data_IF_375607633021
#
_entry.id   IF_375607633021
#
_cell.length_a   1.000
_cell.length_b   1.000
_cell.length_c   1.000
_cell.angle_alpha   90.00
_cell.angle_beta   90.00
_cell.angle_gamma   90.00
#
_symmetry.space_group_name_H-M   'P 1'
#
loop_
_entity.id
_entity.type
_entity.pdbx_description
1 polymer ?
#
# COMPACT_ATOMS: atom_id res chain seq x y z
N UNK A 1 -20.48 -13.56 3.83
CA UNK A 1 -18.46 -14.02 4.02
C UNK A 1 -17.92 -14.54 3.20
N UNK A 2 -16.50 -14.34 3.04
CA UNK A 2 -15.53 -14.65 2.06
C UNK A 2 -15.44 -15.97 2.08
N UNK A 3 -14.89 -16.91 2.92
CA UNK A 3 -15.37 -17.97 2.95
C UNK A 3 -15.82 -18.42 4.51
N UNK A 4 -15.74 -20.52 5.16
CA UNK A 4 -16.29 -20.43 6.14
C UNK A 4 -14.81 -20.95 7.18
N UNK A 5 -14.54 -20.48 8.20
CA UNK A 5 -13.05 -21.21 9.49
C UNK A 5 -13.21 -22.67 8.79
N UNK A 6 -11.93 -23.02 9.05
CA UNK A 6 -11.40 -24.37 8.63
C UNK A 6 -11.36 -25.07 10.11
N UNK A 7 -11.93 -26.30 9.89
CA UNK A 7 -10.85 -27.25 10.71
C UNK A 7 -9.67 -27.22 11.57
N UNK A 8 -9.97 -27.27 13.08
CA UNK A 8 -8.49 -27.50 13.62
C UNK A 8 -7.71 -28.32 13.03
N UNK A 9 -6.63 -28.14 12.89
CA UNK A 9 -5.77 -29.06 12.66
C UNK A 9 -5.11 -29.27 10.62
N UNK A 10 -6.26 -28.20 10.11
CA UNK A 10 -5.86 -28.66 8.94
C UNK A 10 -4.54 -27.69 8.30
N UNK A 11 -3.60 -28.69 7.62
CA UNK A 11 -2.51 -28.09 7.13
C UNK A 11 -2.28 -26.79 6.96
N UNK A 12 -1.13 -26.11 6.53
CA UNK A 12 -0.67 -25.36 6.00
C UNK A 12 -1.02 -24.82 3.75
N UNK A 13 -0.59 -26.09 3.32
CA UNK A 13 -0.83 -26.60 2.27
C UNK A 13 -2.25 -27.31 1.80
N UNK A 14 -2.95 -27.97 2.87
CA UNK A 14 -4.19 -28.40 2.36
C UNK A 14 -5.11 -26.90 2.55
N UNK A 15 -4.86 -26.03 3.54
CA UNK A 15 -5.67 -25.00 3.78
C UNK A 15 -5.55 -23.75 2.98
N UNK A 16 -4.19 -24.14 1.76
CA UNK A 16 -3.89 -23.25 0.58
C UNK A 16 -4.33 -23.75 -0.55
N UNK A 17 -4.47 -24.91 -0.50
CA UNK A 17 -5.22 -25.67 -1.82
C UNK A 17 -6.44 -25.70 -2.12
N UNK A 18 -7.08 -25.82 -0.66
CA UNK A 18 -8.97 -25.39 -0.59
C UNK A 18 -9.24 -24.29 -1.02
N UNK A 19 -8.50 -23.24 -0.52
CA UNK A 19 -8.95 -21.85 -0.45
C UNK A 19 -8.87 -21.22 -1.70
N UNK A 20 -7.51 -21.83 -2.83
CA UNK A 20 -7.50 -21.35 -3.82
C UNK A 20 -8.40 -21.78 -4.86
N UNK A 21 -8.99 -23.29 -4.57
CA UNK A 21 -10.11 -23.84 -5.45
C UNK A 21 -11.29 -23.08 -5.42
N UNK A 22 -11.39 -22.29 -4.29
CA UNK A 22 -12.50 -21.61 -3.68
C UNK A 22 -12.68 -19.69 -4.51
N UNK A 23 -11.08 -20.11 -5.01
CA UNK A 23 -11.03 -18.30 -5.64
C UNK A 23 -10.50 -17.82 -4.44
N UNK A 24 -10.11 -17.97 -3.04
CA UNK A 24 -9.71 -17.46 -2.10
C UNK A 24 -8.29 -17.19 -1.89
N UNK A 25 -7.64 -16.21 -2.07
CA UNK A 25 -6.09 -16.73 -1.57
C UNK A 25 -5.43 -15.70 -2.90
N UNK A 26 -3.89 -15.72 -2.97
CA UNK A 26 -2.76 -15.26 -3.62
C UNK A 26 -1.89 -16.19 -4.73
N UNK A 27 -2.05 -17.64 -3.96
CA UNK A 27 -1.24 -18.24 -4.57
C UNK A 27 0.29 -18.64 -3.70
N UNK A 28 -0.23 -17.67 -2.58
CA UNK A 28 1.31 -18.22 -1.54
C UNK A 28 0.65 -19.06 -0.42
N UNK A 29 1.10 -19.62 0.57
CA UNK A 29 1.12 -20.61 1.49
C UNK A 29 0.24 -19.75 2.42
N UNK A 30 -0.82 -19.90 2.96
CA UNK A 30 -1.53 -19.33 4.04
C UNK A 30 -1.54 -19.53 5.18
N UNK A 31 -2.00 -19.22 6.29
CA UNK A 31 -1.81 -19.45 8.09
C UNK A 31 -3.73 -20.18 7.51
N UNK A 32 -3.66 -21.47 7.93
CA UNK A 32 -5.58 -21.63 7.92
C UNK A 32 -6.38 -21.26 9.19
N UNK A 33 -7.27 -20.50 8.57
CA UNK A 33 -8.02 -19.27 9.39
C UNK A 33 -8.97 -20.68 9.83
N UNK A 34 -8.66 -20.69 11.08
CA UNK A 34 -9.46 -21.59 11.95
C UNK A 34 -10.34 -21.28 12.92
N UNK A 35 -11.74 -21.49 13.42
CA UNK A 35 -12.76 -20.36 14.37
C UNK A 35 -11.78 -19.93 15.17
N UNK A 36 -10.90 -20.38 16.25
CA UNK A 36 -10.23 -19.88 17.30
C UNK A 36 -9.30 -18.66 16.85
N UNK A 37 -8.38 -18.60 15.38
CA UNK A 37 -7.74 -17.74 15.16
C UNK A 37 -8.38 -16.58 14.48
N UNK A 38 -9.74 -16.74 14.06
CA UNK A 38 -10.04 -15.63 13.80
C UNK A 38 -11.14 -15.29 14.28
N UNK A 39 -11.82 -15.77 15.80
CA UNK A 39 -12.61 -14.88 16.67
C UNK A 39 -11.59 -13.88 17.72
N UNK A 40 -10.08 -14.37 17.85
CA UNK A 40 -8.98 -14.18 18.10
C UNK A 40 -8.93 -12.62 17.42
N UNK A 41 -8.50 -12.73 15.82
CA UNK A 41 -8.60 -11.28 15.60
C UNK A 41 -9.96 -10.57 15.47
N UNK A 42 -10.88 -11.13 16.05
CA UNK A 42 -12.15 -9.83 16.10
C UNK A 42 -12.41 -9.37 17.76
N UNK A 43 -11.31 -9.61 18.89
CA UNK A 43 -11.49 -9.76 19.80
C UNK A 43 -11.47 -8.22 20.20
N UNK A 44 -12.83 -7.71 20.69
CA UNK A 44 -12.82 -5.67 21.21
C UNK A 44 -13.18 -5.62 19.60
N UNK A 45 -13.88 -6.29 18.70
CA UNK A 45 -14.21 -5.39 17.38
C UNK A 45 -15.54 -5.69 17.33
N UNK A 46 -16.75 -4.66 17.83
CA UNK A 46 -18.29 -5.02 17.82
C UNK A 46 -18.54 -4.78 16.55
N UNK A 47 -19.92 -5.29 16.28
CA UNK A 47 -20.29 -5.45 15.08
C UNK A 47 -19.90 -6.21 13.82
N UNK A 48 -19.07 -7.35 13.94
CA UNK A 48 -18.22 -8.01 13.23
C UNK A 48 -18.19 -8.04 11.94
N UNK A 49 -20.18 -8.51 11.62
CA UNK A 49 -20.66 -8.90 10.47
C UNK A 49 -21.29 -7.72 9.54
N UNK A 50 -21.13 -6.55 10.40
CA UNK A 50 -21.79 -5.10 9.58
C UNK A 50 -21.37 -5.05 8.54
N UNK A 51 -22.09 -4.78 7.57
CA UNK A 51 -21.18 -4.33 5.97
C UNK A 51 -21.27 -2.57 5.80
N UNK A 52 -19.88 -2.29 6.08
CA UNK A 52 -19.22 -1.32 6.00
C UNK A 52 -18.64 -0.36 4.40
N UNK A 53 -19.24 -1.33 3.77
CA UNK A 53 -19.05 -0.87 1.95
C UNK A 53 -19.07 -1.89 1.52
N UNK A 54 -18.65 -1.34 -0.28
CA UNK A 54 -19.05 -2.26 -1.19
C UNK A 54 -17.20 -2.53 -1.94
N UNK A 55 -16.95 -3.92 -2.30
CA UNK A 55 -15.44 -3.82 -2.55
C UNK A 55 -15.95 -3.98 -4.53
N UNK A 56 -15.27 -2.79 -5.15
CA UNK A 56 -15.06 -3.31 -6.49
C UNK A 56 -14.08 -4.91 -6.84
N UNK A 57 -14.30 -5.48 -7.98
CA UNK A 57 -15.23 -4.90 -9.04
C UNK A 57 -16.32 -5.60 -9.16
N UNK A 58 -16.67 -6.58 -8.06
CA UNK A 58 -18.16 -7.55 -8.30
C UNK A 58 -18.88 -6.82 -6.53
N UNK A 59 -18.55 -5.70 -6.26
CA UNK A 59 -18.78 -4.89 -4.85
C UNK A 59 -19.29 -6.23 -4.36
N UNK A 60 -18.27 -6.82 -3.93
CA UNK A 60 -19.07 -7.44 -2.37
C UNK A 60 -18.96 -6.92 -1.13
N UNK A 61 -19.57 -7.44 -0.15
CA UNK A 61 -19.96 -6.75 1.24
C UNK A 61 -18.75 -6.70 2.30
N UNK A 62 -17.65 -5.67 2.52
CA UNK A 62 -16.76 -5.62 3.31
C UNK A 62 -17.72 -5.55 4.81
N UNK A 63 -16.54 -6.01 5.54
CA UNK A 63 -16.75 -6.37 7.10
C UNK A 63 -15.77 -6.12 7.81
N UNK A 64 -15.62 -6.33 9.36
CA UNK A 64 -14.59 -6.76 9.85
C UNK A 64 -14.36 -8.08 10.15
N UNK A 65 -15.23 -8.82 9.60
CA UNK A 65 -15.02 -10.37 10.09
C UNK A 65 -14.91 -11.20 8.34
N UNK A 66 -14.76 -9.98 7.37
CA UNK A 66 -14.31 -10.70 6.52
C UNK A 66 -12.76 -9.93 6.49
N UNK A 67 -12.37 -9.01 6.26
CA UNK A 67 -11.05 -8.39 6.81
C UNK A 67 -9.96 -9.36 8.24
N UNK A 68 -10.71 -9.89 8.96
CA UNK A 68 -9.83 -10.44 9.85
C UNK A 68 -9.81 -12.44 9.34
N UNK A 69 -11.01 -12.61 8.27
CA UNK A 69 -10.21 -13.73 7.68
C UNK A 69 -8.81 -13.57 7.05
N UNK A 70 -9.11 -12.25 6.11
CA UNK A 70 -8.02 -12.33 5.26
C UNK A 70 -6.75 -11.47 6.08
N UNK A 71 -6.66 -10.74 7.10
CA UNK A 71 -5.35 -11.14 8.13
C UNK A 71 -4.78 -12.50 8.35
N UNK A 72 -5.69 -13.47 9.52
CA UNK A 72 -5.29 -14.85 9.37
C UNK A 72 -5.01 -15.28 8.31
N UNK A 73 -5.21 -15.45 6.64
CA UNK A 73 -4.44 -16.08 5.80
C UNK A 73 -3.19 -15.24 5.12
N UNK A 74 -2.87 -13.80 5.82
CA UNK A 74 -1.78 -13.17 5.76
C UNK A 74 -0.87 -13.80 6.56
N UNK A 75 -1.03 -14.66 8.14
CA UNK A 75 -0.24 -14.43 9.14
C UNK A 75 0.05 -13.60 9.82
N UNK A 76 -1.48 -12.40 10.07
CA UNK A 76 -1.07 -11.75 10.66
C UNK A 76 -1.17 -11.59 12.36
N UNK A 77 -1.08 -11.05 13.21
CA UNK A 77 -1.36 -11.28 15.00
C UNK A 77 -2.22 -10.40 15.40
N UNK A 78 -3.10 -10.68 16.17
CA UNK A 78 -4.72 -9.73 16.25
C UNK A 78 -4.25 -8.22 17.07
N UNK A 79 -5.11 -7.60 16.79
CA UNK A 79 -4.86 -6.18 16.87
C UNK A 79 -4.70 -5.38 15.64
N UNK A 80 -4.65 -6.09 13.91
CA UNK A 80 -3.88 -5.71 12.88
C UNK A 80 -5.49 -5.34 12.36
N UNK A 81 -6.68 -5.53 12.49
CA UNK A 81 -8.14 -6.11 11.78
C UNK A 81 -8.27 -4.20 11.74
N UNK A 82 -8.50 -3.25 12.67
CA UNK A 82 -8.50 -1.94 12.84
C UNK A 82 -7.33 -0.72 11.47
N UNK A 83 -6.59 -1.62 11.23
CA UNK A 83 -5.27 -0.99 10.43
C UNK A 83 -6.19 -1.56 8.89
N UNK A 84 -6.24 -2.21 8.76
CA UNK A 84 -6.44 -3.06 7.40
C UNK A 84 -8.11 -2.66 6.87
N UNK A 85 -8.90 -2.81 8.00
CA UNK A 85 -10.19 -2.45 7.84
C UNK A 85 -10.01 -0.56 7.56
N UNK A 86 -9.46 0.11 8.04
CA UNK A 86 -9.48 1.56 8.07
C UNK A 86 -8.77 1.82 6.55
N UNK A 87 -7.76 1.03 6.05
CA UNK A 87 -7.11 0.95 4.83
C UNK A 87 -8.47 0.44 3.89
N UNK A 88 -8.98 -0.33 4.15
CA UNK A 88 -9.75 -1.22 3.30
C UNK A 88 -10.52 0.38 2.85
N UNK A 89 -11.41 0.57 3.49
CA UNK A 89 -11.96 1.57 3.65
C UNK A 89 -11.92 3.15 3.07
N UNK A 90 -10.55 3.14 3.00
CA UNK A 90 -9.82 4.39 2.52
C UNK A 90 -9.80 4.31 0.98
N UNK A 91 -9.74 2.88 0.38
CA UNK A 91 -9.51 2.56 -0.90
C UNK A 91 -11.44 2.22 -1.30
N UNK A 92 -11.88 2.89 -0.55
CA UNK A 92 -13.27 2.71 -1.16
C UNK A 92 -13.36 4.22 -1.77
N UNK A 93 -13.21 5.47 -0.72
CA UNK A 93 -13.57 6.60 -1.68
C UNK A 93 -13.24 6.63 -2.77
N UNK A 94 -13.89 7.59 -3.53
CA UNK A 94 -14.00 8.07 -4.93
C UNK A 94 -13.24 8.25 -5.47
N UNK A 95 -11.98 9.39 -5.13
CA UNK A 95 -11.21 9.79 -5.55
C UNK A 95 -9.95 8.66 -5.20
N UNK A 96 -10.08 7.51 -4.64
CA UNK A 96 -8.63 6.31 -4.79
C UNK A 96 -8.95 5.70 -6.13
N UNK A 97 -10.46 5.67 -6.71
CA UNK A 97 -10.51 4.91 -7.87
C UNK A 97 -10.00 3.20 -7.47
N UNK A 98 -10.26 2.41 -6.49
CA UNK A 98 -10.15 1.20 -6.78
C UNK A 98 -10.40 0.22 -7.90
N UNK A 99 -11.53 1.07 -8.35
CA UNK A 99 -12.29 -0.08 -9.42
C UNK A 99 -11.38 0.32 -10.69
N UNK A 100 -10.50 1.00 -10.71
CA UNK A 100 -9.55 1.26 -11.67
C UNK A 100 -8.54 0.56 -12.01
N UNK A 101 -7.86 0.63 -10.34
CA UNK A 101 -6.36 0.32 -9.70
C UNK A 101 -6.75 -1.12 -10.05
N UNK A 102 -7.73 -2.01 -10.05
CA UNK A 102 -7.85 -3.42 -9.69
C UNK A 102 -8.60 -4.18 -11.26
N UNK A 103 -9.31 -3.28 -11.78
CA UNK A 103 -9.27 -3.46 -13.31
C UNK A 103 -8.45 -3.33 -14.66
N UNK A 104 -7.55 -2.60 -14.04
CA UNK A 104 -6.87 -1.69 -15.21
C UNK A 104 -5.56 -3.25 -15.92
N UNK A 105 -5.54 -2.95 -17.36
CA UNK A 105 -4.39 -3.84 -17.83
C UNK A 105 -2.76 -3.53 -17.23
N UNK A 106 -2.89 -2.37 -16.90
CA UNK A 106 -1.22 -1.76 -16.00
C UNK A 106 -0.70 -2.91 -14.93
N UNK A 107 0.48 -2.16 -14.42
CA UNK A 107 0.96 -2.82 -13.19
C UNK A 107 0.45 -2.22 -11.94
N UNK A 108 -0.58 -1.45 -11.88
CA UNK A 108 -0.69 -0.37 -10.59
C UNK A 108 -0.54 -1.45 -8.96
N UNK A 109 -1.02 -1.23 -7.51
CA UNK A 109 -0.63 -2.04 -6.26
C UNK A 109 -1.43 -0.76 -5.96
N UNK A 110 -2.06 -1.04 -4.29
CA UNK A 110 -2.58 -0.97 -4.03
C UNK A 110 -1.76 -0.68 -2.77
N UNK A 111 -0.68 0.09 -2.00
CA UNK A 111 0.09 0.28 -1.06
C UNK A 111 -0.89 1.36 0.16
N UNK A 112 -0.10 0.99 1.06
CA UNK A 112 -0.78 1.13 2.67
C UNK A 112 0.59 2.21 3.20
N UNK A 113 0.51 3.36 3.87
CA UNK A 113 1.25 3.61 5.10
C UNK A 113 0.97 4.04 6.57
N UNK A 114 0.96 3.22 7.26
CA UNK A 114 0.78 3.19 9.01
C UNK A 114 1.55 3.85 9.49
N UNK A 115 0.83 5.22 10.46
CA UNK A 115 1.46 6.38 10.94
C UNK A 115 1.08 5.99 12.25
N UNK A 116 1.58 7.17 13.01
CA UNK A 116 1.53 7.46 14.99
C UNK A 116 2.22 5.84 15.65
N UNK A 117 1.67 6.03 16.64
CA UNK A 117 1.52 5.19 17.57
C UNK A 117 1.39 3.91 17.33
N UNK A 118 0.76 3.52 16.71
CA UNK A 118 0.34 2.00 16.08
C UNK A 118 1.14 1.30 15.30
N UNK A 119 2.61 1.89 14.86
CA UNK A 119 3.83 1.18 13.91
C UNK A 119 4.11 0.28 15.13
N UNK A 120 4.44 1.63 16.49
CA UNK A 120 5.29 0.44 17.49
C UNK A 120 4.04 -0.47 17.90
N UNK A 121 3.65 -0.10 18.18
CA UNK A 121 2.18 -1.35 18.69
C UNK A 121 1.83 -2.41 18.20
N UNK A 122 1.64 -2.65 16.71
CA UNK A 122 1.62 -3.74 15.89
C UNK A 122 3.07 -4.18 15.05
N UNK A 123 4.19 -3.98 15.83
CA UNK A 123 5.85 -4.11 15.59
C UNK A 123 6.00 -4.13 13.86
N UNK A 124 5.53 -3.16 13.56
CA UNK A 124 5.58 -2.42 12.16
C UNK A 124 7.48 -1.61 12.01
N UNK A 125 8.18 -1.68 11.27
CA UNK A 125 9.18 -1.12 10.83
C UNK A 125 8.92 0.01 9.93
N UNK A 126 9.94 1.59 10.22
CA UNK A 126 9.87 2.27 9.20
C UNK A 126 11.48 2.28 8.79
N UNK A 127 12.20 1.44 9.10
CA UNK A 127 13.66 1.35 9.30
C UNK A 127 14.31 0.32 8.04
N UNK A 128 15.63 0.09 8.46
CA UNK A 128 16.13 -0.83 7.33
C UNK A 128 15.67 -1.95 6.78
N UNK A 129 15.57 -1.87 5.75
CA UNK A 129 14.89 -3.29 4.37
C UNK A 129 13.09 -3.56 5.12
N UNK A 130 12.73 -2.00 5.08
CA UNK A 130 10.91 -1.82 5.60
C UNK A 130 10.19 -2.58 4.72
N UNK A 131 10.24 -2.52 3.71
CA UNK A 131 9.72 -2.89 2.08
C UNK A 131 9.94 -4.66 1.77
N UNK A 132 11.14 -5.13 2.58
CA UNK A 132 12.36 -6.49 2.12
C UNK A 132 11.26 -7.81 3.33
N UNK A 133 11.89 -8.66 3.30
CA UNK A 133 11.71 -9.76 4.35
C UNK A 133 11.71 -9.32 5.73
N UNK A 134 12.43 -8.27 6.34
CA UNK A 134 12.90 -8.37 7.45
C UNK A 134 11.92 -7.73 8.86
N UNK A 135 11.05 -7.13 8.54
CA UNK A 135 9.77 -6.71 9.51
C UNK A 135 8.31 -7.49 8.84
N UNK A 136 8.44 -8.37 9.13
CA UNK A 136 7.57 -9.44 8.97
C UNK A 136 5.80 -8.69 9.09
N UNK A 137 6.09 -7.69 10.27
CA UNK A 137 4.76 -7.00 10.55
C UNK A 137 4.48 -6.01 8.90
N UNK A 138 5.18 -5.60 8.28
CA UNK A 138 4.82 -5.17 7.37
C UNK A 138 4.25 -5.39 6.26
N UNK A 139 4.97 -6.44 5.75
CA UNK A 139 4.76 -7.92 4.92
C UNK A 139 3.47 -8.53 4.73
N UNK A 140 3.00 -8.85 6.01
CA UNK A 140 1.56 -9.70 6.56
C UNK A 140 0.44 -8.05 6.57
N UNK A 141 0.69 -7.01 6.92
CA UNK A 141 -0.13 -6.44 6.80
C UNK A 141 -0.50 -5.50 5.19
N UNK A 142 0.40 -5.33 4.62
CA UNK A 142 0.29 -5.09 3.31
C UNK A 142 -0.29 -6.58 2.52
N UNK A 143 -0.16 -7.55 2.89
CA UNK A 143 -0.67 -9.10 2.45
C UNK A 143 -1.99 -9.24 2.46
N UNK A 144 -2.37 -8.58 3.89
CA UNK A 144 -3.78 -8.55 4.35
C UNK A 144 -4.98 -7.92 3.83
N UNK A 145 -4.37 -6.42 3.56
CA UNK A 145 -5.14 -5.47 2.68
C UNK A 145 -5.16 -5.99 1.13
N UNK A 146 -4.24 -6.50 0.16
CA UNK A 146 -4.30 -7.15 -0.72
C UNK A 146 -5.33 -8.19 -0.86
N UNK A 147 -5.14 -9.44 -0.22
CA UNK A 147 -6.23 -9.95 -0.27
C UNK A 147 -7.83 -10.07 0.44
N UNK A 148 -7.72 -9.20 1.41
CA UNK A 148 -9.07 -8.46 1.58
C UNK A 148 -9.26 -7.74 0.23
N UNK A 149 -8.70 -6.67 0.07
CA UNK A 149 -9.49 -6.01 -1.32
C UNK A 149 -9.54 -7.18 -2.99
N UNK A 150 -8.90 -8.01 -2.92
CA UNK A 150 -8.71 -9.27 -3.63
C UNK A 150 -10.27 -10.23 -3.53
N UNK A 151 -10.12 -10.71 -2.56
CA UNK A 151 -11.13 -11.61 -2.00
C UNK A 151 -12.58 -10.93 -1.63
N UNK A 152 -12.71 -9.80 -1.05
CA UNK A 152 -13.90 -9.16 -1.51
C UNK A 152 -14.25 -8.52 -2.39
N UNK A 153 -13.65 -8.48 -3.28
CA UNK A 153 -13.86 -7.50 -4.19
C UNK A 153 -13.88 -8.64 -5.71
N UNK A 154 -13.71 -9.96 -5.40
CA UNK A 154 -13.85 -10.77 -6.71
C UNK A 154 -12.79 -10.73 -7.32
N UNK A 155 -11.70 -10.15 -7.43
CA UNK A 155 -10.48 -10.07 -8.15
C UNK A 155 -10.03 -11.44 -8.46
N UNK A 156 -10.21 -11.84 -9.85
CA UNK A 156 -9.78 -12.91 -10.40
C UNK A 156 -8.69 -12.60 -11.34
N UNK A 157 -7.20 -13.28 -11.41
CA UNK A 157 -6.25 -13.12 -12.93
C UNK A 157 -7.16 -13.20 -14.41
N UNK A 158 -7.52 -12.98 -15.63
CA UNK A 158 -8.14 -13.32 -16.47
C UNK A 158 -9.92 -13.20 -16.11
N UNK A 159 -10.24 -12.87 -15.43
CA UNK A 159 -11.61 -12.44 -15.27
C UNK A 159 -12.44 -11.33 -14.62
N UNK A 160 -11.69 -10.70 -13.63
CA UNK A 160 -12.07 -9.30 -13.18
C UNK A 160 -10.55 -8.60 -12.96
N UNK A 161 -9.38 -8.91 -13.18
CA UNK A 161 -7.92 -8.62 -13.36
C UNK A 161 -7.12 -8.60 -14.51
N UNK A 162 -7.16 -7.71 -15.11
CA UNK A 162 -6.84 -7.26 -16.39
C UNK A 162 -5.28 -7.67 -16.92
N UNK A 163 -4.44 -7.26 -15.54
CA UNK A 163 -3.04 -6.79 -15.56
C UNK A 163 -2.48 -7.39 -16.65
N UNK A 164 -1.14 -7.14 -17.42
CA UNK A 164 -1.27 -7.94 -18.51
C UNK A 164 0.55 -8.28 -18.15
N UNK A 165 0.95 -7.41 -16.90
CA UNK A 165 2.86 -7.83 -16.80
C UNK A 165 2.19 -8.00 -14.39
N UNK A 166 0.40 -7.33 -14.35
CA UNK A 166 1.07 -7.08 -12.96
C UNK A 166 2.64 -6.19 -12.27
N UNK A 167 2.42 -6.21 -10.86
CA UNK A 167 3.76 -6.34 -10.78
C UNK A 167 4.03 -7.60 -9.00
N UNK A 168 5.07 -7.44 -8.14
CA UNK A 168 5.09 -8.19 -6.70
C UNK A 168 4.38 -7.34 -5.64
N UNK A 169 4.30 -6.09 -5.94
CA UNK A 169 3.16 -5.42 -4.88
C UNK A 169 2.36 -5.64 -4.74
N UNK A 170 1.50 -6.14 -5.58
CA UNK A 170 0.10 -6.59 -5.45
C UNK A 170 -0.04 -8.02 -5.07
N UNK A 171 0.73 -9.18 -4.54
CA UNK A 171 1.07 -9.43 -3.06
C UNK A 171 0.71 -8.75 -1.73
N UNK A 172 0.80 -7.51 -1.67
CA UNK A 172 1.17 -5.91 -0.77
C UNK A 172 2.34 -5.21 -0.35
N UNK A 173 2.12 -4.55 0.01
CA UNK A 173 3.17 -3.28 0.02
C UNK A 173 2.61 -2.03 1.36
N UNK A 174 3.35 -2.35 2.52
CA UNK A 174 2.88 -1.54 3.52
C UNK A 174 4.45 -0.81 4.22
N UNK A 175 4.23 0.29 4.11
CA UNK A 175 5.17 1.40 4.92
C UNK A 175 4.58 1.57 6.23
N UNK A 176 5.76 1.67 6.75
CA UNK A 176 5.55 3.03 8.09
C UNK A 176 5.68 4.19 8.52
N UNK A 177 5.57 5.37 8.66
CA UNK A 177 5.97 6.54 9.41
C UNK A 177 6.13 6.72 10.40
N UNK A 178 6.45 7.10 11.26
CA UNK A 178 6.26 7.77 12.25
C UNK A 178 5.59 9.03 12.46
N UNK A 179 4.38 9.30 13.77
CA UNK A 179 3.65 10.59 13.26
C UNK A 179 2.97 11.02 14.90
N UNK A 180 2.15 12.00 14.95
CA UNK A 180 1.69 12.51 16.25
C UNK A 180 0.45 11.03 16.67
N UNK A 181 -0.02 10.84 15.28
CA UNK A 181 -1.53 10.66 15.57
C UNK A 181 -1.39 8.99 14.50
N UNK A 182 -2.47 8.41 15.14
CA UNK A 182 -2.70 7.17 14.67
C UNK A 182 -3.63 7.34 13.39
N UNK A 183 -3.07 6.61 11.89
CA UNK A 183 -3.48 7.27 10.86
C UNK A 183 -3.26 5.69 9.46
N UNK A 184 -3.76 5.64 8.52
CA UNK A 184 -3.61 5.07 7.44
C UNK A 184 -3.54 5.95 6.04
N UNK A 185 -2.65 5.70 5.50
CA UNK A 185 -2.66 6.45 3.92
C UNK A 185 -2.77 5.37 3.22
N UNK A 186 -3.83 5.05 1.75
CA UNK A 186 -3.88 4.00 0.84
C UNK A 186 -3.00 4.92 -0.17
N UNK A 187 -2.62 4.77 -1.32
CA UNK A 187 -2.16 5.32 -2.34
C UNK A 187 -1.82 3.86 -3.41
N UNK A 188 -1.86 4.76 -4.97
CA UNK A 188 -1.64 3.52 -5.87
C UNK A 188 -0.01 3.37 -6.65
N UNK A 189 0.46 2.44 -6.61
CA UNK A 189 1.93 2.41 -7.19
C UNK A 189 1.81 1.57 -8.18
N UNK A 190 2.59 2.21 -9.21
CA UNK A 190 2.97 1.23 -10.60
C UNK A 190 3.93 1.04 -10.52
N UNK A 191 5.11 0.87 -9.66
CA UNK A 191 6.20 0.34 -9.29
C UNK A 191 7.30 1.18 -8.41
N UNK A 192 8.47 0.29 -8.21
CA UNK A 192 9.27 1.02 -7.14
C UNK A 192 10.59 1.20 -8.48
N UNK A 193 11.10 1.96 -7.77
CA UNK A 193 12.69 2.60 -8.76
C UNK A 193 13.59 3.30 -7.46
N UNK A 194 14.58 2.65 -7.34
CA UNK A 194 15.82 3.20 -6.47
C UNK A 194 15.96 5.06 -6.54
N UNK A 195 16.72 5.13 -5.85
CA UNK A 195 17.33 6.88 -6.68
C UNK A 195 18.42 7.05 -5.81
N UNK A 196 19.56 6.91 -6.28
CA UNK A 196 20.61 7.01 -5.45
C UNK A 196 21.38 9.06 -5.61
N UNK A 197 22.17 9.75 -4.76
CA UNK A 197 22.53 10.74 -4.90
C UNK A 197 23.75 10.80 -6.08
N UNK A 198 24.30 12.23 -6.62
CA UNK A 198 25.24 12.19 -7.28
C UNK A 198 26.46 12.12 -6.68
N UNK A 199 26.46 12.67 -5.39
CA UNK A 199 28.12 12.23 -4.75
C UNK A 199 27.55 11.20 -3.53
N UNK A 200 28.88 11.28 -2.83
CA UNK A 200 28.68 10.39 -1.31
C UNK A 200 28.52 11.51 -0.14
N UNK A 201 28.67 12.85 -0.59
CA UNK A 201 28.68 13.66 0.66
C UNK A 201 27.52 14.68 -0.16
N UNK A 202 26.58 14.32 -0.55
CA UNK A 202 25.35 15.08 -1.51
C UNK A 202 24.82 16.47 -0.98
N UNK A 203 25.06 17.50 -1.62
CA UNK A 203 24.70 18.48 -1.39
C UNK A 203 23.17 18.47 -1.78
N UNK A 204 21.97 19.77 -1.20
CA UNK A 204 20.70 19.66 -1.01
C UNK A 204 20.29 19.40 -2.87
N UNK A 205 20.87 19.84 -3.83
CA UNK A 205 21.13 19.79 -5.49
C UNK A 205 21.11 18.31 -5.65
N UNK A 206 22.66 17.83 -4.75
CA UNK A 206 22.61 16.34 -5.80
C UNK A 206 21.83 15.26 -5.46
N UNK A 207 20.87 15.36 -4.35
CA UNK A 207 19.83 14.48 -3.43
C UNK A 207 18.62 15.01 -4.21
N UNK A 208 18.04 16.05 -4.73
CA UNK A 208 16.44 16.70 -5.26
C UNK A 208 17.01 16.34 -6.69
N UNK A 209 17.96 16.38 -7.56
CA UNK A 209 17.79 16.20 -8.73
C UNK A 209 17.63 15.15 -9.63
N UNK A 210 18.48 13.83 -8.84
CA UNK A 210 17.67 12.54 -9.17
C UNK A 210 16.68 12.35 -8.38
N UNK A 211 16.00 12.73 -8.33
CA UNK A 211 14.44 12.41 -7.47
C UNK A 211 14.23 12.88 -8.16
N UNK A 212 14.11 14.36 -8.82
CA UNK A 212 12.81 15.20 -9.83
C UNK A 212 13.44 14.68 -11.68
N UNK A 213 14.51 14.32 -11.66
CA UNK A 213 14.56 12.77 -12.29
C UNK A 213 13.88 11.85 -12.78
N UNK A 214 13.74 11.43 -11.38
CA UNK A 214 13.08 9.91 -11.56
C UNK A 214 11.49 10.29 -11.12
N UNK A 215 11.41 11.32 -11.28
CA UNK A 215 9.35 11.97 -11.55
C UNK A 215 9.12 12.20 -12.78
N UNK A 216 10.19 12.59 -13.61
CA UNK A 216 9.63 12.66 -15.17
C UNK A 216 9.65 11.17 -15.67
N UNK A 217 10.29 10.08 -15.02
CA UNK A 217 10.34 8.47 -15.66
C UNK A 217 8.88 8.05 -15.78
N UNK A 218 7.71 8.08 -15.24
CA UNK A 218 6.43 7.38 -15.67
C UNK A 218 6.07 8.35 -16.82
N UNK A 219 6.44 9.84 -17.03
CA UNK A 219 6.03 10.80 -18.34
C UNK A 219 6.77 10.14 -19.46
N UNK A 220 8.09 9.40 -19.37
CA UNK A 220 8.96 8.95 -20.69
C UNK A 220 8.59 7.62 -21.20
N UNK A 221 8.17 6.71 -19.96
CA UNK A 221 8.43 5.41 -20.17
C UNK A 221 6.23 5.44 -20.35
N UNK A 222 5.71 5.97 -20.44
CA UNK A 222 4.05 6.30 -20.33
C UNK A 222 3.69 6.48 -21.96
N UNK A 223 2.16 6.71 -21.97
CA UNK A 223 1.52 6.70 -23.22
C UNK A 223 1.30 7.82 -23.40
N UNK A 224 1.20 8.60 -22.61
CA UNK A 224 0.70 10.56 -22.45
C UNK A 224 0.93 11.21 -20.98
N UNK A 225 1.42 12.69 -21.40
CA UNK A 225 2.00 13.04 -20.61
C UNK A 225 0.09 13.84 -19.87
N UNK A 226 -0.56 14.01 -20.26
CA UNK A 226 -2.01 14.51 -19.45
C UNK A 226 -2.23 13.84 -18.04
N UNK A 227 -2.44 12.17 -18.59
CA UNK A 227 -2.00 11.38 -17.25
C UNK A 227 -1.33 11.53 -16.16
N UNK A 228 -0.50 11.86 -16.44
CA UNK A 228 0.87 12.09 -15.44
C UNK A 228 0.40 13.52 -14.50
N UNK A 229 0.11 14.39 -15.04
CA UNK A 229 -0.82 15.60 -13.89
C UNK A 229 -1.96 15.52 -13.42
N UNK A 230 -2.42 14.31 -13.39
CA UNK A 230 -3.46 13.98 -12.75
C UNK A 230 -3.09 13.66 -11.58
N UNK A 231 -1.31 12.52 -11.55
CA UNK A 231 -1.31 11.30 -10.23
C UNK A 231 -0.47 11.81 -9.61
N UNK A 232 -0.59 11.36 -8.27
CA UNK A 232 0.02 11.60 -7.32
C UNK A 232 1.56 10.37 -7.69
N UNK A 233 2.47 11.06 -6.75
CA UNK A 233 3.75 10.22 -6.57
C UNK A 233 4.38 10.57 -5.46
N UNK A 234 5.06 9.23 -5.12
CA UNK A 234 5.94 9.43 -3.55
C UNK A 234 7.26 9.25 -3.73
N UNK A 235 7.77 10.48 -2.50
CA UNK A 235 9.20 9.94 -2.64
C UNK A 235 9.75 9.19 -1.20
N UNK A 236 10.19 8.26 -0.78
CA UNK A 236 10.89 7.69 0.41
C UNK A 236 12.44 8.71 0.13
N UNK A 237 12.46 9.08 1.54
CA UNK A 237 13.49 9.73 1.96
C UNK A 237 14.28 8.84 3.50
N UNK A 238 15.37 8.18 2.86
CA UNK A 238 15.89 7.73 4.67
C UNK A 238 16.45 9.19 5.12
N UNK A 239 16.38 8.70 7.20
CA UNK A 239 16.18 9.78 7.64
C UNK A 239 17.93 10.52 7.44
N UNK A 240 18.81 10.10 7.49
CA UNK A 240 20.31 11.17 6.86
C UNK A 240 19.88 12.14 5.69
N UNK A 241 19.14 11.49 4.88
CA UNK A 241 18.69 12.43 3.56
C UNK A 241 17.78 13.62 4.14
N UNK A 242 16.15 12.70 4.91
CA UNK A 242 15.76 13.88 5.11
C UNK A 242 16.01 15.13 6.01
N UNK A 243 17.19 14.70 6.82
CA UNK A 243 17.76 15.78 7.73
C UNK A 243 18.92 17.05 7.02
N UNK A 244 19.38 16.10 5.49
CA UNK A 244 19.91 17.41 4.86
C UNK A 244 18.89 18.34 3.99
N UNK A 245 17.79 17.57 4.09
CA UNK A 245 16.55 18.75 3.40
C UNK A 245 15.67 19.29 4.12
N UNK A 246 16.53 19.36 5.84
CA UNK A 246 15.65 20.19 6.59
C UNK A 246 15.55 21.40 6.29
N UNK A 247 14.50 22.23 6.40
CA UNK A 247 14.25 23.50 6.38
C UNK A 247 13.61 23.99 4.83
N UNK A 248 13.91 22.82 4.13
CA UNK A 248 13.33 23.09 2.06
C UNK A 248 11.80 22.46 2.62
N UNK A 249 11.18 23.36 1.42
CA UNK A 249 9.70 22.70 1.12
C UNK A 249 9.89 21.51 -0.06
N UNK A 250 10.71 20.21 0.20
CA UNK A 250 11.26 19.12 -0.49
C UNK A 250 9.60 18.90 -1.78
N UNK A 251 8.56 18.95 -1.31
CA UNK A 251 7.44 18.89 -2.58
C UNK A 251 7.55 19.93 -3.63
N UNK A 252 7.98 21.41 -2.92
CA UNK A 252 7.76 22.26 -4.22
C UNK A 252 8.88 22.00 -4.94
N UNK A 253 10.15 21.65 -4.25
CA UNK A 253 11.18 22.03 -4.78
C UNK A 253 10.86 20.59 -5.98
N UNK A 254 10.92 19.33 -5.44
CA UNK A 254 10.80 18.32 -6.61
C UNK A 254 9.72 18.86 -7.64
N UNK A 255 8.91 19.38 -7.29
CA UNK A 255 7.63 19.45 -8.40
C UNK A 255 8.08 20.46 -9.58
N UNK A 256 9.21 21.72 -8.88
CA UNK A 256 9.23 22.84 -9.85
C UNK A 256 10.54 21.87 -10.59
N UNK A 257 11.40 21.43 -9.89
CA UNK A 257 12.89 20.92 -10.78
C UNK A 257 12.30 20.09 -11.96
N UNK A 258 10.83 18.94 -11.49
CA UNK A 258 10.85 18.45 -12.53
C UNK A 258 9.91 18.49 -13.66
N UNK A 259 8.78 19.67 -13.19
CA UNK A 259 8.29 20.03 -14.06
C UNK A 259 9.25 20.98 -14.94
N UNK A 260 10.14 21.80 -14.78
CA UNK A 260 10.94 22.28 -15.72
C UNK A 260 11.67 21.86 -16.55
N UNK A 261 11.94 19.86 -16.14
CA UNK A 261 12.70 19.02 -16.96
C UNK A 261 11.90 18.78 -17.86
N UNK A 262 10.96 18.17 -17.50
CA UNK A 262 9.79 17.27 -18.56
C UNK A 262 9.21 18.11 -19.43
N UNK A 263 8.90 19.89 -19.04
CA UNK A 263 8.21 20.65 -19.96
C UNK A 263 6.70 20.66 -19.65
N UNK A 264 6.39 19.70 -18.73
CA UNK A 264 5.11 19.45 -18.31
C UNK A 264 4.91 19.12 -16.80
N UNK A 265 3.68 19.27 -15.86
CA UNK A 265 3.65 18.72 -14.51
C UNK A 265 4.05 17.34 -14.34
N UNK A 266 4.79 17.15 -13.95
CA UNK A 266 5.26 15.70 -12.90
C UNK A 266 3.80 15.01 -12.14
N UNK A 267 3.59 16.33 -11.63
CA UNK A 267 2.29 15.66 -10.77
C UNK A 267 1.18 16.53 -11.08
N UNK A 268 -0.13 16.81 -10.15
CA UNK A 268 -1.24 17.55 -9.97
C UNK A 268 -0.72 18.88 -9.58
N UNK A 269 -0.01 18.88 -8.54
CA UNK A 269 0.64 19.57 -7.61
C UNK A 269 2.26 19.35 -6.58
N UNK A 270 2.44 20.47 -5.86
CA UNK A 270 3.56 19.68 -5.10
C UNK A 270 2.14 19.23 -3.91
N UNK A 271 1.95 19.60 -3.62
CA UNK A 271 0.76 18.44 -2.64
C UNK A 271 0.55 17.17 -3.32
N UNK A 272 0.18 16.85 -4.14
CA UNK A 272 0.49 15.79 -4.91
C UNK A 272 1.67 14.52 -4.60
N UNK A 273 2.92 15.40 -4.59
CA UNK A 273 4.15 14.94 -4.19
C UNK A 273 4.09 14.06 -2.81
N UNK A 274 4.14 13.30 -2.46
CA UNK A 274 3.67 12.33 -0.90
C UNK A 274 5.49 12.18 -0.68
N UNK A 275 6.27 13.10 0.12
CA UNK A 275 7.56 13.02 1.12
C UNK A 275 6.98 12.02 2.11
N UNK A 276 7.79 10.75 2.25
CA UNK A 276 7.59 10.09 2.94
C UNK A 276 9.07 9.54 4.06
N UNK A 277 9.43 10.31 5.19
CA UNK A 277 10.66 9.64 5.63
C UNK A 277 10.90 8.49 6.18
N UNK A 278 11.83 7.28 5.64
CA UNK A 278 11.71 5.96 6.62
C UNK A 278 12.59 5.69 5.82
N UNK A 279 13.26 4.27 5.93
CA UNK A 279 14.56 3.35 5.86
C UNK A 279 15.45 4.07 6.64
N UNK A 280 16.49 2.48 6.16
CA UNK A 280 17.87 2.53 6.90
C UNK A 280 18.87 3.91 7.22
N UNK A 281 19.72 3.59 7.83
CA UNK A 281 21.24 4.48 7.58
C UNK A 281 21.21 4.47 5.84
N UNK A 282 21.97 5.61 5.41
CA UNK A 282 22.17 5.68 4.71
C UNK A 282 21.54 6.52 3.23
N UNK A 283 22.09 6.37 1.96
CA UNK A 283 21.51 7.50 1.38
C UNK A 283 20.89 7.34 0.36
N UNK A 284 20.27 5.62 -0.20
CA UNK A 284 19.86 5.19 -1.07
C UNK A 284 18.18 5.34 -0.60
N UNK A 285 17.41 6.42 -1.81
CA UNK A 285 16.07 6.89 -1.62
C UNK A 285 15.41 5.88 -2.44
N UNK A 286 13.36 6.01 -2.70
CA UNK A 286 13.14 4.83 -3.59
C UNK A 286 12.20 6.51 -3.91
N UNK A 287 11.83 6.14 -5.58
CA UNK A 287 10.50 6.73 -5.57
C UNK A 287 9.69 5.26 -5.94
N UNK A 288 8.42 6.26 -5.75
CA UNK A 288 7.17 5.39 -6.10
C UNK A 288 6.55 5.93 -6.85
N UNK A 289 6.39 5.41 -8.13
CA UNK A 289 5.34 6.50 -9.62
C UNK A 289 3.97 5.74 -8.98
N UNK A 290 3.49 6.57 -9.34
CA UNK A 290 2.09 6.44 -9.30
C UNK A 290 1.11 5.81 -10.25
N UNK A 291 -0.03 5.20 -9.96
CA UNK A 291 -1.03 5.01 -11.35
C UNK A 291 -1.88 5.94 -12.10
N UNK A 292 -1.42 6.59 -13.63
CA UNK A 292 -1.63 7.64 -13.96
C UNK A 292 -3.38 7.22 -14.48
N UNK A 293 -4.18 6.58 -13.99
CA UNK A 293 -5.13 5.89 -14.36
C UNK A 293 -6.44 7.18 -13.60
N UNK A 294 -6.18 7.60 -12.82
CA UNK A 294 -6.95 8.68 -12.10
C UNK A 294 -6.99 8.32 -10.44
N UNK A 295 -5.93 8.01 -10.14
CA UNK A 295 -6.11 7.58 -8.39
C UNK A 295 -5.53 9.03 -7.25
N UNK A 296 -5.71 9.32 -6.41
CA UNK A 296 -5.62 9.69 -5.37
C UNK A 296 -5.71 9.56 -4.53
N UNK A 297 -4.44 9.91 -3.38
CA UNK A 297 -4.07 8.52 -1.73
C UNK A 297 -5.04 9.58 -0.89
N UNK A 298 -5.28 8.53 0.08
CA UNK A 298 -6.47 8.68 0.97
C UNK A 298 -5.94 8.57 2.42
N UNK A 299 -5.85 9.27 3.09
CA UNK A 299 -5.96 9.65 4.29
C UNK A 299 -6.86 9.30 5.36
N UNK A 300 -6.51 8.33 6.44
CA UNK A 300 -8.25 8.31 7.14
C UNK A 300 -7.16 7.98 8.57
N UNK A 301 -7.60 8.76 9.41
CA UNK A 301 -7.40 8.43 10.90
C UNK A 301 -7.73 6.93 11.31
N UNK A 302 -7.02 6.47 12.57
CA UNK A 302 -7.13 5.04 13.10
C UNK A 302 -8.37 5.42 14.00
N UNK A 303 -9.94 4.73 13.27
CA UNK A 303 -10.80 4.95 14.77
C UNK A 303 -10.75 4.00 15.90
N UNK A 304 -11.05 3.43 16.72
CA UNK A 304 -11.58 2.85 17.75
C UNK A 304 -12.44 1.98 17.00
N UNK A 305 -12.47 1.00 16.76
CA UNK A 305 -13.36 0.31 16.02
C UNK A 305 -15.06 0.18 16.93
N UNK A 306 -14.85 1.15 18.03
CA UNK A 306 -16.28 1.06 18.96
C UNK A 306 -17.72 1.95 18.09
#
# INVERSE_FOLDING_TARGET
MIFSPLPAGTSVEAATHDLLALGVGDGLPVVPPTAERWEAMLDGVPSPDAVLGLVPPLFGELSARAVAGCCVLAGCRPGVVPVVLTAALAALEPEFNLLGVQTTTGTPAVGLIVHGPAVAELGLSSSTGMLGPGPHANGVVGRALALTLASVGGVTTEVTSMATTAQPARYGFCLAAPGPDDAVTVFALAGTAEVVPRDDLPASDDVLDPLADALTAPAHAGGGLDRLAACEQTVVLPPEIARRLDGLAVPEELFARGTARLGFPVSAGPEALRVVEAGGPGAKMLHLPGWMGGSRGVTRRLRSVG
#
